data_IF_610918406555
#
_entry.id   IF_610918406555
#
_cell.length_a   1.000
_cell.length_b   1.000
_cell.length_c   1.000
_cell.angle_alpha   90.00
_cell.angle_beta   90.00
_cell.angle_gamma   90.00
#
_symmetry.space_group_name_H-M   'P 1'
#
loop_
_entity.id
_entity.type
_entity.pdbx_description
1 polymer ?
#
# COMPACT_ATOMS: atom_id res chain seq x y z
N UNK A 1 11.79 9.31 -21.11
CA UNK A 1 10.40 9.28 -20.84
C UNK A 1 10.68 9.74 -19.54
N UNK A 2 9.98 11.44 -19.07
CA UNK A 2 10.31 12.26 -18.40
C UNK A 2 9.02 11.92 -17.25
N UNK A 3 9.32 11.50 -16.06
CA UNK A 3 8.38 11.91 -15.43
C UNK A 3 8.27 13.32 -14.27
N UNK A 4 6.87 14.15 -14.94
CA UNK A 4 7.08 15.39 -14.83
C UNK A 4 6.47 15.43 -13.15
N UNK A 5 7.43 16.01 -12.22
CA UNK A 5 7.58 15.86 -10.85
C UNK A 5 7.93 15.85 -9.54
N UNK A 6 9.36 16.10 -10.30
CA UNK A 6 10.31 15.97 -9.78
C UNK A 6 10.37 16.61 -7.87
N UNK A 7 10.83 15.30 -7.05
CA UNK A 7 10.63 15.88 -5.81
C UNK A 7 9.08 15.61 -4.67
N UNK A 8 8.26 14.75 -5.87
CA UNK A 8 7.18 14.35 -5.00
C UNK A 8 7.79 12.96 -3.45
N UNK A 9 8.01 11.66 -4.32
CA UNK A 9 8.85 11.26 -3.42
C UNK A 9 10.50 11.64 -2.88
N UNK A 10 10.92 11.84 -1.72
CA UNK A 10 12.17 12.38 -1.60
C UNK A 10 13.19 11.17 -0.88
N UNK A 11 12.49 10.36 -1.03
CA UNK A 11 13.33 8.72 -0.48
C UNK A 11 12.90 7.82 -1.89
N UNK A 12 13.38 6.04 -1.58
CA UNK A 12 13.42 5.49 -2.37
C UNK A 12 11.89 5.20 -2.86
N UNK A 13 11.57 4.91 -4.20
CA UNK A 13 10.32 3.80 -3.68
C UNK A 13 10.24 2.61 -3.64
N UNK A 14 9.39 2.21 -2.50
CA UNK A 14 9.95 1.02 -2.23
C UNK A 14 8.96 -0.27 -2.95
N UNK A 15 7.34 0.24 -3.41
CA UNK A 15 7.00 -0.63 -4.56
C UNK A 15 6.21 0.31 -5.02
N UNK A 16 5.80 -0.23 -6.53
CA UNK A 16 4.54 0.03 -7.41
C UNK A 16 3.46 -0.74 -7.57
N UNK A 17 2.12 -0.15 -7.91
CA UNK A 17 1.13 -1.27 -8.16
C UNK A 17 0.27 -0.25 -9.03
N UNK A 18 -0.83 -1.20 -9.88
CA UNK A 18 -1.55 -0.50 -11.19
C UNK A 18 -3.23 -0.93 -10.44
N UNK A 19 -3.93 0.42 -10.36
CA UNK A 19 -5.07 0.42 -9.85
C UNK A 19 -6.58 0.93 -10.84
N UNK A 20 -7.24 0.21 -11.11
CA UNK A 20 -8.10 0.35 -12.01
C UNK A 20 -9.38 1.43 -11.56
N UNK A 21 -9.63 2.67 -11.99
CA UNK A 21 -10.47 3.67 -12.42
C UNK A 21 -11.83 3.33 -12.54
N UNK A 22 -12.88 2.60 -12.18
CA UNK A 22 -14.05 2.85 -13.13
C UNK A 22 -14.82 4.17 -13.72
N UNK A 23 -14.84 5.15 -12.80
CA UNK A 23 -15.53 5.78 -13.32
C UNK A 23 -14.69 6.70 -14.64
N UNK A 24 -13.15 6.89 -14.64
CA UNK A 24 -12.64 7.06 -16.25
C UNK A 24 -12.37 6.01 -16.81
N UNK A 25 -12.78 4.85 -16.67
CA UNK A 25 -12.46 3.52 -17.02
C UNK A 25 -11.01 3.85 -17.64
N UNK A 26 -10.19 3.95 -16.83
CA UNK A 26 -8.22 4.12 -17.14
C UNK A 26 -7.66 4.00 -15.79
N UNK A 27 -6.43 3.39 -16.17
CA UNK A 27 -5.34 2.67 -15.38
C UNK A 27 -4.74 4.03 -14.53
N UNK A 28 -5.01 3.80 -13.12
CA UNK A 28 -4.18 4.57 -12.34
C UNK A 28 -2.18 4.21 -12.07
N UNK A 29 -1.50 4.62 -11.61
CA UNK A 29 -0.20 4.27 -11.18
C UNK A 29 -0.17 4.47 -9.42
N UNK A 30 -0.07 3.66 -8.68
CA UNK A 30 0.14 3.98 -7.11
C UNK A 30 1.82 3.44 -6.50
N UNK A 31 2.07 4.53 -6.82
CA UNK A 31 3.55 4.46 -5.65
C UNK A 31 3.43 4.44 -4.12
N UNK A 32 4.43 3.14 -3.09
CA UNK A 32 4.87 4.40 -1.99
C UNK A 32 6.36 3.99 -1.62
N UNK A 33 6.90 4.79 -0.69
CA UNK A 33 8.35 4.88 -0.71
C UNK A 33 8.63 5.05 1.07
N UNK A 34 9.87 4.91 1.12
CA UNK A 34 10.18 5.07 2.43
C UNK A 34 10.08 6.42 2.98
N UNK A 35 9.63 7.46 2.44
CA UNK A 35 9.41 9.08 2.64
C UNK A 35 7.41 8.65 3.86
N UNK A 36 7.23 7.76 3.65
CA UNK A 36 5.80 7.51 4.13
C UNK A 36 4.49 8.26 3.30
N UNK A 37 4.67 8.49 1.96
CA UNK A 37 4.29 9.03 0.87
C UNK A 37 3.03 7.73 0.63
N UNK A 38 2.24 8.05 0.01
CA UNK A 38 1.60 7.02 -1.01
C UNK A 38 1.13 8.01 -2.12
N UNK A 39 1.18 7.68 -3.46
CA UNK A 39 1.20 8.79 -4.15
C UNK A 39 0.07 7.85 -5.76
N UNK A 40 -0.64 8.56 -5.97
CA UNK A 40 -1.54 8.18 -7.22
C UNK A 40 -1.18 9.20 -8.29
N UNK A 41 -0.52 8.48 -9.32
CA UNK A 41 -0.82 9.10 -10.99
C UNK A 41 -1.49 8.92 -11.78
N UNK A 42 -1.61 9.55 -12.64
CA UNK A 42 -2.51 9.16 -14.08
C UNK A 42 -1.03 9.58 -14.97
N UNK A 43 -0.74 7.81 -15.95
CA UNK A 43 -0.27 7.79 -16.48
C UNK A 43 -0.81 8.60 -18.49
N UNK A 44 0.07 9.67 -18.93
CA UNK A 44 -0.28 9.78 -20.18
C UNK A 44 0.81 9.58 -21.00
N UNK A 45 0.50 10.03 -22.17
CA UNK A 45 1.73 9.83 -23.12
C UNK A 45 2.94 10.16 -22.95
N UNK A 46 2.90 11.64 -22.45
CA UNK A 46 3.99 11.69 -22.05
C UNK A 46 5.00 11.43 -21.25
N UNK A 47 4.21 11.03 -20.01
CA UNK A 47 5.19 10.29 -18.99
C UNK A 47 3.79 10.33 -17.62
N UNK A 48 4.30 10.18 -16.48
CA UNK A 48 3.31 10.11 -15.26
C UNK A 48 3.20 11.57 -14.62
N UNK A 49 2.14 11.82 -14.17
CA UNK A 49 1.67 12.65 -13.57
C UNK A 49 0.78 12.65 -12.18
N UNK A 50 1.62 13.55 -10.85
CA UNK A 50 0.96 13.07 -10.01
C UNK A 50 -0.21 14.02 -9.52
N UNK A 51 -1.25 12.81 -9.32
CA UNK A 51 -2.75 13.47 -8.88
C UNK A 51 -2.87 13.91 -7.65
N UNK A 52 -2.60 13.70 -6.36
CA UNK A 52 -2.76 13.78 -5.09
C UNK A 52 -1.48 12.45 -4.23
N UNK A 53 -0.93 13.23 -3.46
CA UNK A 53 -0.34 12.52 -2.21
C UNK A 53 -0.86 12.10 -0.75
N UNK A 54 -0.62 11.44 -0.36
CA UNK A 54 -1.06 10.66 1.15
C UNK A 54 0.33 10.48 2.08
N UNK A 55 0.21 10.84 2.90
CA UNK A 55 1.08 11.30 4.45
C UNK A 55 0.14 9.76 5.59
N UNK A 56 1.08 8.79 5.55
CA UNK A 56 1.15 7.59 6.29
C UNK A 56 1.58 8.20 7.66
N UNK A 57 1.57 8.56 8.74
CA UNK A 57 1.90 9.15 9.89
C UNK A 57 1.13 8.06 11.38
N UNK A 58 2.37 7.92 12.32
CA UNK A 58 2.48 7.27 13.43
C UNK A 58 0.98 7.31 14.41
N UNK A 59 0.76 8.80 14.05
CA UNK A 59 -0.73 9.36 14.84
C UNK A 59 -1.80 8.80 14.28
N UNK A 60 -1.86 8.25 12.97
CA UNK A 60 -3.28 7.80 11.96
C UNK A 60 -2.79 6.06 12.44
N UNK A 61 -2.06 5.71 13.05
CA UNK A 61 -1.88 4.18 13.00
C UNK A 61 -2.18 3.85 14.64
N UNK A 62 -1.64 4.59 15.47
CA UNK A 62 -2.06 4.84 16.99
C UNK A 62 -3.32 5.04 17.14
N UNK A 63 -4.20 5.59 16.18
CA UNK A 63 -5.85 5.75 16.52
C UNK A 63 -6.26 4.60 16.26
N UNK A 64 -5.76 3.58 14.93
CA UNK A 64 -6.43 2.66 14.89
C UNK A 64 -5.75 1.10 15.88
N UNK A 65 -5.37 1.54 17.05
CA UNK A 65 -4.77 0.73 18.29
C UNK A 65 -3.18 0.13 17.97
N UNK A 66 -2.56 0.64 16.78
CA UNK A 66 -1.09 -0.04 16.69
C UNK A 66 0.02 0.68 17.69
N UNK A 67 0.44 -0.20 18.64
CA UNK A 67 1.58 0.62 19.30
C UNK A 67 2.74 0.20 18.91
N UNK A 68 3.11 1.19 18.28
CA UNK A 68 4.49 0.76 17.28
C UNK A 68 5.88 1.00 18.42
N UNK A 69 6.23 -0.24 19.16
CA UNK A 69 7.26 -0.38 20.35
C UNK A 69 8.59 0.42 19.77
N UNK A 70 8.81 1.55 19.52
CA UNK A 70 9.85 2.33 19.89
C UNK A 70 9.55 4.20 19.96
N UNK A 71 9.49 4.13 21.23
CA UNK A 71 8.94 5.57 21.90
C UNK A 71 10.51 6.58 22.26
N UNK A 72 10.00 7.74 20.77
CA UNK A 72 10.45 8.76 21.15
C UNK A 72 9.59 9.58 20.94
N UNK A 73 9.44 9.81 22.84
CA UNK A 73 7.88 11.00 22.92
C UNK A 73 7.49 12.18 22.46
N UNK A 74 8.64 12.54 21.65
CA UNK A 74 9.27 13.89 21.00
C UNK A 74 8.12 14.21 19.68
N UNK A 75 8.15 13.68 18.71
CA UNK A 75 7.69 13.81 17.15
C UNK A 75 6.45 13.23 16.91
N UNK A 76 5.20 13.71 17.34
CA UNK A 76 3.93 13.19 17.13
C UNK A 76 3.53 13.35 15.54
N UNK A 77 4.22 14.00 14.50
CA UNK A 77 4.65 13.82 12.89
C UNK A 77 5.09 13.04 12.04
N UNK A 78 6.03 12.16 13.10
CA UNK A 78 6.51 10.72 12.17
C UNK A 78 6.07 10.29 11.34
N UNK A 79 6.53 10.54 10.34
CA UNK A 79 6.19 9.51 8.84
C UNK A 79 6.81 8.17 9.08
N UNK A 80 5.25 6.91 8.52
CA UNK A 80 5.94 6.00 8.66
C UNK A 80 6.76 5.76 7.43
N UNK A 81 7.62 5.11 6.81
CA UNK A 81 8.59 4.52 6.01
C UNK A 81 7.45 3.36 5.54
N UNK A 82 7.43 2.87 4.11
CA UNK A 82 6.33 1.86 3.85
C UNK A 82 7.41 1.47 2.70
N UNK A 83 7.28 -0.38 3.26
CA UNK A 83 8.48 -1.13 2.36
C UNK A 83 7.52 -1.84 1.25
N UNK A 84 6.21 -2.14 1.42
CA UNK A 84 5.66 -2.83 0.61
C UNK A 84 3.83 -2.26 0.45
N UNK A 85 3.26 -2.65 -0.68
CA UNK A 85 2.11 -2.30 -1.11
C UNK A 85 1.33 -4.00 -1.96
N UNK A 86 -0.33 -4.01 -1.53
CA UNK A 86 -0.86 -4.79 -2.17
C UNK A 86 -2.13 -4.42 -1.71
N UNK A 87 -2.70 -4.31 -3.36
CA UNK A 87 -4.62 -4.23 -3.37
C UNK A 87 -4.99 -5.23 -3.26
N UNK A 88 -6.10 -4.71 -2.66
CA UNK A 88 -6.95 -6.06 -2.17
C UNK A 88 -8.16 -6.34 -3.66
N UNK A 89 -7.75 -7.19 -4.04
CA UNK A 89 -8.52 -7.55 -5.67
C UNK A 89 -10.41 -7.94 -5.03
N UNK A 90 -10.95 -7.38 -5.92
CA UNK A 90 -12.31 -7.35 -5.53
C UNK A 90 -12.88 -8.44 -6.96
N UNK A 91 -13.83 -9.05 -6.57
CA UNK A 91 -14.18 -10.41 -7.67
C UNK A 91 -15.35 -8.99 -8.84
N UNK A 92 -15.33 -9.33 -9.97
CA UNK A 92 -15.85 -8.74 -11.21
C UNK A 92 -16.96 -8.09 -10.96
N UNK A 93 -18.18 -8.79 -10.15
CA UNK A 93 -19.22 -8.24 -9.81
C UNK A 93 -19.92 -6.69 -9.69
N UNK A 94 -18.79 -5.87 -10.27
CA UNK A 94 -19.57 -4.64 -10.81
C UNK A 94 -19.48 -3.56 -9.55
N UNK A 95 -19.30 -3.62 -8.29
CA UNK A 95 -20.44 -2.73 -7.09
C UNK A 95 -19.39 -2.19 -6.29
N UNK A 96 -18.10 -2.74 -6.25
CA UNK A 96 -17.29 -2.16 -5.06
C UNK A 96 -15.74 -1.73 -5.62
N UNK A 97 -15.91 -0.16 -6.38
CA UNK A 97 -15.01 0.22 -5.64
C UNK A 97 -14.63 0.57 -4.34
N UNK A 98 -13.75 -0.75 -4.03
CA UNK A 98 -12.78 -0.44 -2.88
C UNK A 98 -11.46 -0.37 -3.07
N UNK A 99 -11.05 0.60 -2.96
CA UNK A 99 -9.60 1.32 -3.14
C UNK A 99 -8.77 0.85 -2.32
N UNK A 100 -9.21 -0.25 -1.61
CA UNK A 100 -8.36 -1.00 0.00
C UNK A 100 -7.31 -1.70 -0.65
N UNK A 101 -5.99 -1.00 0.40
CA UNK A 101 -5.11 -1.62 -0.19
C UNK A 101 -4.48 -1.96 1.27
N UNK A 102 -3.04 -2.86 1.14
CA UNK A 102 -2.65 -3.19 2.56
C UNK A 102 -0.98 -2.41 2.39
N UNK A 103 -0.35 -1.98 3.08
CA UNK A 103 0.76 -1.57 3.70
C UNK A 103 1.12 -2.03 4.39
N UNK A 104 3.07 -2.31 4.10
CA UNK A 104 4.12 -3.05 5.03
C UNK A 104 4.93 -1.79 5.56
N UNK A 105 5.33 -1.27 6.89
CA UNK A 105 6.40 -0.65 7.19
C UNK A 105 7.34 -0.73 7.69
N UNK A 106 8.60 -0.13 7.38
CA UNK A 106 9.72 -0.44 8.51
C UNK A 106 9.38 -0.81 9.62
N UNK A 107 9.07 0.02 10.41
CA UNK A 107 8.86 -0.24 11.78
C UNK A 107 8.06 -1.68 12.54
N UNK A 108 7.69 -2.58 10.99
CA UNK A 108 6.74 -4.19 11.06
C UNK A 108 5.67 -3.65 11.38
N UNK A 109 5.03 -2.27 10.89
CA UNK A 109 3.65 -2.44 10.77
C UNK A 109 3.00 -2.66 9.66
N UNK A 110 1.48 -3.69 9.71
CA UNK A 110 0.68 -3.81 8.89
C UNK A 110 -0.38 -3.15 8.78
N UNK A 111 -0.53 -2.17 8.03
CA UNK A 111 -1.68 -1.25 7.88
C UNK A 111 -2.71 -1.52 6.72
N UNK A 112 -4.27 -1.28 7.38
CA UNK A 112 -4.96 -1.43 5.67
C UNK A 112 -5.13 0.09 5.21
N UNK A 113 -5.22 0.27 4.64
CA UNK A 113 -5.27 1.71 3.27
C UNK A 113 -6.35 1.77 2.66
N UNK A 114 -7.11 3.30 2.72
CA UNK A 114 -8.55 3.25 1.42
C UNK A 114 -8.01 4.50 0.54
N UNK A 115 -7.75 4.32 -0.42
CA UNK A 115 -8.27 5.67 -1.61
C UNK A 115 -9.13 6.09 -1.38
N UNK A 116 -9.62 7.25 -0.91
CA UNK A 116 -10.83 8.03 -1.09
C UNK A 116 -11.06 8.53 -2.64
N UNK A 117 -11.37 8.10 -2.81
CA UNK A 117 -11.91 8.45 -4.86
C UNK A 117 -12.33 9.69 -4.61
N UNK A 118 -13.42 9.72 -4.08
CA UNK A 118 -14.55 10.96 -4.58
C UNK A 118 -13.33 12.43 -3.64
N UNK A 119 -12.71 11.98 -2.59
CA UNK A 119 -11.67 13.31 -1.75
C UNK A 119 -10.82 13.60 -3.33
N UNK A 120 -10.16 12.59 -3.93
CA UNK A 120 -9.00 12.74 -5.02
C UNK A 120 -9.81 13.48 -6.24
N UNK A 121 -11.24 13.10 -6.69
CA UNK A 121 -11.73 13.58 -7.46
C UNK A 121 -12.91 15.04 -7.38
N UNK A 122 -12.95 14.89 -6.12
CA UNK A 122 -13.61 16.65 -5.22
C UNK A 122 -12.39 18.10 -5.72
N UNK A 123 -10.81 17.22 -5.30
CA UNK A 123 -9.75 17.95 -5.47
C UNK A 123 -9.52 18.39 -6.76
N UNK A 124 -9.28 16.96 -7.03
CA UNK A 124 -9.18 17.73 -8.93
C UNK A 124 -10.49 18.30 -9.51
N UNK A 125 -11.51 18.04 -9.28
CA UNK A 125 -12.71 18.86 -9.76
C UNK A 125 -12.74 20.45 -8.98
N UNK A 126 -11.98 20.75 -8.13
CA UNK A 126 -11.73 22.40 -8.15
C UNK A 126 -10.53 22.42 -8.73
N UNK A 127 -9.92 21.99 -9.49
CA UNK A 127 -8.77 22.39 -10.99
C UNK A 127 -9.41 22.42 -12.01
N UNK A 128 -10.58 21.99 -12.39
CA UNK A 128 -11.51 22.28 -13.58
C UNK A 128 -12.48 21.29 -13.95
N UNK A 129 -13.20 20.26 -13.33
CA UNK A 129 -13.97 19.77 -13.85
C UNK A 129 -13.98 18.63 -14.40
N UNK A 130 -14.57 17.40 -14.62
CA UNK A 130 -14.02 15.81 -15.37
C UNK A 130 -13.50 16.14 -16.68
N UNK A 131 -13.89 17.25 -17.41
CA UNK A 131 -12.91 17.34 -18.71
C UNK A 131 -11.72 17.74 -18.39
N UNK A 132 -11.11 18.39 -17.08
CA UNK A 132 -9.49 18.71 -16.81
C UNK A 132 -9.22 17.69 -16.50
N UNK A 133 -9.34 16.61 -15.55
CA UNK A 133 -8.96 15.03 -15.21
C UNK A 133 -8.56 14.98 -16.77
N UNK A 134 -9.19 14.59 -17.30
CA UNK A 134 -9.21 14.14 -19.22
C UNK A 134 -8.01 14.87 -19.47
N UNK A 135 -7.85 16.15 -19.75
CA UNK A 135 -6.90 17.33 -20.27
C UNK A 135 -5.73 17.12 -19.44
N UNK A 136 -4.51 17.62 -19.66
CA UNK A 136 -3.23 17.55 -18.79
C UNK A 136 -2.84 18.86 -18.52
N UNK A 137 -3.64 19.27 -18.43
CA UNK A 137 -3.64 20.72 -17.73
C UNK A 137 -3.84 20.52 -15.84
N UNK A 138 -3.81 19.50 -15.36
CA UNK A 138 -4.58 19.86 -14.22
C UNK A 138 -3.06 19.47 -13.38
N UNK A 139 -2.07 18.77 -13.77
CA UNK A 139 -0.67 18.75 -13.27
C UNK A 139 0.33 19.76 -13.70
N UNK A 140 0.11 20.47 -14.61
CA UNK A 140 1.40 21.80 -15.16
C UNK A 140 1.62 22.82 -14.83
N UNK A 141 0.54 23.10 -13.26
CA UNK A 141 0.92 24.38 -12.59
C UNK A 141 1.51 24.55 -11.00
N UNK A 142 1.74 23.01 -10.60
CA UNK A 142 2.24 22.81 -9.10
C UNK A 142 3.06 21.51 -9.07
N UNK A 143 4.72 21.54 -8.70
CA UNK A 143 5.48 20.92 -8.58
C UNK A 143 4.99 19.63 -7.63
N UNK A 144 4.40 19.66 -6.53
CA UNK A 144 3.91 19.04 -5.81
C UNK A 144 2.11 18.75 -5.35
N UNK A 145 1.88 17.41 -5.73
CA UNK A 145 0.42 17.45 -6.09
C UNK A 145 -0.14 17.41 -4.06
N UNK A 146 -1.41 17.95 -4.27
CA UNK A 146 -2.16 18.26 -3.07
C UNK A 146 -1.88 17.00 -2.42
N UNK A 147 -1.96 16.95 -0.96
CA UNK A 147 -2.25 16.10 0.42
C UNK A 147 -3.19 16.39 0.89
N UNK A 148 -3.52 14.99 0.65
CA UNK A 148 -4.99 14.40 1.51
C UNK A 148 -4.55 13.42 2.65
N UNK A 149 -5.45 13.87 3.77
CA UNK A 149 -5.58 12.93 5.34
C UNK A 149 -4.69 11.72 4.78
N UNK A 150 -4.27 11.19 6.03
CA UNK A 150 -3.63 9.62 5.97
C UNK A 150 -4.59 8.71 5.66
N UNK A 151 -4.85 7.82 5.05
CA UNK A 151 -5.03 7.00 4.19
C UNK A 151 -5.40 5.66 5.24
N UNK A 152 -4.91 5.75 6.05
CA UNK A 152 -5.44 4.78 7.28
C UNK A 152 -6.17 4.48 7.50
N UNK A 153 -6.98 3.13 7.76
CA UNK A 153 -8.43 2.51 8.40
C UNK A 153 -8.34 1.87 9.22
N UNK A 154 -7.17 0.60 9.20
CA UNK A 154 -7.16 -0.60 10.01
C UNK A 154 -6.04 -0.91 10.31
N UNK A 155 -5.30 -0.99 11.36
CA UNK A 155 -4.05 -1.93 11.81
C UNK A 155 -4.51 -2.61 12.49
N UNK A 156 -2.91 -3.96 11.94
CA UNK A 156 -2.62 -5.55 12.34
C UNK A 156 -1.79 -5.51 13.17
N UNK A 157 -2.00 -6.45 13.75
CA UNK A 157 -1.06 -6.96 15.06
C UNK A 157 0.54 -7.12 13.87
N UNK A 158 1.75 -5.93 15.02
CA UNK A 158 2.67 -5.78 14.07
C UNK A 158 3.94 -6.91 14.12
N UNK A 159 4.66 -7.05 12.96
CA UNK A 159 5.55 -7.65 12.95
C UNK A 159 6.83 -7.41 14.33
N UNK A 160 8.10 -8.33 14.39
CA UNK A 160 8.91 -7.70 15.37
C UNK A 160 10.19 -6.99 14.48
N UNK A 161 9.82 -6.78 12.95
CA UNK A 161 10.61 -5.89 12.75
C UNK A 161 10.16 -5.51 10.77
N UNK A 162 11.06 -4.93 10.56
CA UNK A 162 10.39 -4.61 8.72
C UNK A 162 9.51 -5.75 8.36
N UNK A 163 8.73 -5.43 7.91
CA UNK A 163 7.67 -5.60 6.79
C UNK A 163 8.29 -6.27 5.36
N UNK A 164 8.76 -7.36 4.47
CA UNK A 164 9.66 -7.00 3.55
C UNK A 164 8.25 -7.68 2.53
N UNK A 165 7.06 -8.39 2.06
CA UNK A 165 6.22 -8.31 1.55
C UNK A 165 4.81 -8.51 2.52
N UNK A 166 3.69 -8.09 1.70
CA UNK A 166 2.27 -8.01 1.86
C UNK A 166 1.48 -8.49 0.54
N UNK A 167 0.60 -9.41 0.64
CA UNK A 167 -0.08 -9.98 -0.75
C UNK A 167 -1.21 -10.32 -0.25
N UNK A 168 -2.33 -9.68 -1.68
CA UNK A 168 -4.01 -10.05 -1.34
C UNK A 168 -3.82 -11.07 -1.79
N UNK A 169 -5.02 -12.23 -1.08
CA UNK A 169 -5.65 -13.13 -2.25
C UNK A 169 -5.87 -12.41 -3.64
N UNK A 170 -5.65 -13.23 -4.72
CA UNK A 170 -6.53 -12.96 -5.62
C UNK A 170 -7.91 -13.31 -5.69
N UNK A 171 -7.86 -14.51 -5.07
CA UNK A 171 -9.65 -15.39 -5.21
C UNK A 171 -9.89 -15.36 -4.14
N UNK A 172 -9.78 -14.68 -2.97
CA UNK A 172 -10.90 -14.67 -1.85
C UNK A 172 -10.45 -12.84 -0.98
N UNK A 173 -11.72 -12.10 -1.34
CA UNK A 173 -11.89 -11.30 -0.69
C UNK A 173 -11.23 -11.32 0.59
N UNK A 174 -10.68 -10.34 1.54
CA UNK A 174 -10.55 -9.54 3.17
C UNK A 174 -9.19 -10.83 3.62
N UNK A 175 -8.57 -11.72 2.55
CA UNK A 175 -7.38 -12.65 3.15
C UNK A 175 -5.92 -11.88 2.30
N UNK A 176 -4.86 -12.49 3.23
CA UNK A 176 -3.72 -11.29 2.91
C UNK A 176 -2.86 -12.02 3.81
N UNK A 177 -2.00 -11.86 3.39
CA UNK A 177 -0.55 -12.68 4.11
C UNK A 177 0.59 -11.15 4.79
N UNK A 178 1.09 -11.46 5.44
CA UNK A 178 2.32 -10.43 5.39
C UNK A 178 3.68 -11.26 6.08
N UNK A 179 4.75 -10.82 5.46
CA UNK A 179 6.10 -11.40 5.92
C UNK A 179 7.14 -10.26 5.95
N UNK A 180 7.85 -10.67 7.18
CA UNK A 180 9.21 -9.62 7.11
C UNK A 180 10.67 -10.18 7.87
N UNK A 181 11.37 -9.54 8.42
CA UNK A 181 12.84 -9.87 9.07
C UNK A 181 11.97 -10.60 10.69
N UNK A 182 11.42 -11.00 11.14
CA UNK A 182 11.05 -11.81 12.29
C UNK A 182 11.05 -13.47 11.79
N UNK A 183 11.33 -13.54 10.45
CA UNK A 183 11.13 -14.88 9.68
C UNK A 183 9.36 -15.52 10.40
N UNK A 184 8.38 -14.90 10.44
CA UNK A 184 6.86 -15.01 10.61
C UNK A 184 6.84 -15.06 9.00
N UNK A 185 5.42 -15.27 8.65
CA UNK A 185 4.59 -15.48 7.53
C UNK A 185 3.44 -15.38 8.39
N UNK A 186 2.36 -14.27 8.19
CA UNK A 186 1.39 -14.09 9.08
C UNK A 186 0.23 -14.35 7.96
N UNK A 187 -0.85 -15.25 8.49
CA UNK A 187 -2.30 -15.16 7.20
C UNK A 187 -3.27 -14.28 7.98
N UNK A 188 -3.57 -13.24 7.04
CA UNK A 188 -4.86 -12.04 7.90
C UNK A 188 -5.96 -11.98 7.56
N UNK A 189 -6.94 -11.95 8.55
CA UNK A 189 -8.56 -11.57 8.18
C UNK A 189 -7.99 -9.72 8.09
N UNK A 190 -8.81 -9.41 6.86
CA UNK A 190 -9.13 -8.21 6.98
C UNK A 190 -9.54 -7.22 7.80
N UNK A 191 -10.48 -8.10 8.53
CA UNK A 191 -11.27 -7.24 9.32
C UNK A 191 -11.28 -7.88 11.00
N UNK A 192 -10.21 -8.31 11.07
CA UNK A 192 -9.41 -8.97 12.30
C UNK A 192 -8.05 -8.47 12.47
N UNK A 193 -7.88 -7.76 13.84
CA UNK A 193 -6.52 -7.36 13.98
C UNK A 193 -5.64 -8.13 14.43
N UNK A 194 -5.79 -9.39 14.80
CA UNK A 194 -4.63 -10.23 15.12
C UNK A 194 -4.79 -11.34 14.07
N UNK A 195 -3.82 -11.80 13.57
CA UNK A 195 -3.72 -12.68 11.95
C UNK A 195 -4.19 -14.38 12.95
N UNK A 196 -5.02 -14.71 11.38
CA UNK A 196 -5.31 -16.37 11.33
C UNK A 196 -4.59 -17.02 11.59
N UNK A 197 -3.32 -16.71 10.83
CA UNK A 197 -2.05 -18.26 11.08
C UNK A 197 -1.11 -17.41 11.68
N UNK A 198 0.05 -17.73 11.92
CA UNK A 198 1.38 -17.57 11.73
C UNK A 198 1.77 -18.42 11.59
N UNK A 199 2.98 -18.43 10.89
CA UNK A 199 3.51 -19.70 10.18
C UNK A 199 5.33 -19.22 10.40
N UNK A 200 6.16 -19.99 10.66
CA UNK A 200 7.77 -20.12 10.85
C UNK A 200 8.30 -20.77 10.03
N UNK A 201 8.38 -21.08 8.64
CA UNK A 201 8.83 -21.73 7.95
C UNK A 201 10.05 -21.79 7.99
N UNK A 202 11.12 -21.01 8.55
CA UNK A 202 12.54 -20.84 8.47
C UNK A 202 13.10 -19.70 9.81
N UNK A 203 13.89 -20.14 10.55
CA UNK A 203 14.60 -19.06 11.18
C UNK A 203 15.72 -17.80 10.71
N UNK A 204 15.26 -17.75 9.55
CA UNK A 204 15.38 -16.98 8.69
C UNK A 204 14.39 -15.82 8.22
N UNK A 205 15.04 -14.35 7.96
CA UNK A 205 14.52 -13.60 7.14
C UNK A 205 13.40 -14.06 5.92
N UNK A 206 12.79 -13.86 5.99
CA UNK A 206 11.72 -13.64 4.59
C UNK A 206 11.58 -12.80 4.21
N UNK A 207 11.54 -12.76 2.67
CA UNK A 207 11.78 -11.42 1.55
C UNK A 207 10.60 -11.08 0.80
N UNK A 208 9.90 -12.91 0.50
CA UNK A 208 8.47 -12.17 -0.46
C UNK A 208 7.62 -13.05 0.02
N UNK A 209 6.35 -12.63 0.03
CA UNK A 209 5.05 -13.82 -0.11
C UNK A 209 4.29 -13.70 -1.26
N UNK A 210 3.81 -14.67 -1.87
CA UNK A 210 2.70 -14.52 -2.68
C UNK A 210 1.62 -15.41 -2.85
N UNK A 211 0.40 -15.12 -3.20
CA UNK A 211 -0.87 -15.77 -3.25
C UNK A 211 -0.56 -16.68 -5.03
N UNK A 212 -1.56 -17.82 -4.87
CA UNK A 212 -1.60 -18.47 -6.10
C UNK A 212 -2.45 -18.03 -6.90
N UNK A 213 -2.53 -18.15 -7.96
CA UNK A 213 -3.26 -16.80 -8.97
C UNK A 213 -4.84 -17.99 -9.15
N UNK A 214 -4.54 -19.45 -9.26
CA UNK A 214 -5.30 -20.21 -9.60
C UNK A 214 -5.69 -21.40 -8.81
N UNK A 215 -5.12 -21.62 -7.23
CA UNK A 215 -5.50 -22.22 -6.53
C UNK A 215 -5.85 -21.21 -5.27
N UNK A 216 -6.82 -21.46 -4.93
CA UNK A 216 -7.60 -20.71 -3.55
C UNK A 216 -6.55 -21.08 -2.12
N UNK A 217 -6.58 -20.18 -1.13
CA UNK A 217 -5.20 -20.32 -0.19
C UNK A 217 -3.97 -21.43 -0.34
N UNK A 218 -3.50 -21.27 -1.06
CA UNK A 218 -2.30 -21.50 -1.64
C UNK A 218 -1.19 -20.25 -1.95
N UNK A 219 -0.53 -20.40 -0.88
CA UNK A 219 0.83 -19.28 -1.10
C UNK A 219 2.09 -19.51 -0.87
N UNK A 220 3.23 -18.82 -1.21
CA UNK A 220 4.53 -19.16 -1.04
C UNK A 220 4.95 -18.13 -0.63
N UNK A 221 5.97 -18.28 0.46
CA UNK A 221 6.77 -17.58 0.99
C UNK A 221 8.55 -17.32 0.40
N UNK A 222 9.29 -16.46 0.38
CA UNK A 222 10.82 -16.87 0.23
C UNK A 222 11.50 -15.85 1.19
N UNK A 223 13.15 -16.70 1.38
CA UNK A 223 13.26 -16.20 2.40
C UNK A 223 15.07 -16.78 2.41
N UNK A 224 15.93 -15.91 2.93
CA UNK A 224 17.52 -15.96 2.73
C UNK A 224 18.23 -17.43 3.00
N UNK A 225 18.06 -18.35 3.88
CA UNK A 225 18.61 -19.85 3.87
C UNK A 225 18.99 -20.09 2.70
N UNK A 226 19.95 -20.74 2.46
CA UNK A 226 20.55 -21.13 0.73
C UNK A 226 20.12 -22.59 0.63
N UNK A 227 19.28 -23.15 1.20
CA UNK A 227 18.49 -24.41 1.20
C UNK A 227 16.64 -23.92 0.82
N UNK A 228 16.29 -22.90 0.35
CA UNK A 228 15.13 -22.19 0.05
C UNK A 228 13.73 -22.71 1.11
N UNK A 229 13.55 -21.72 2.17
CA UNK A 229 11.90 -21.65 2.44
C UNK A 229 10.83 -21.30 1.80
N UNK A 230 10.87 -22.65 0.52
CA UNK A 230 9.69 -22.47 -0.02
C UNK A 230 8.22 -23.24 0.53
N UNK A 231 7.49 -22.55 1.76
CA UNK A 231 6.68 -22.91 1.71
C UNK A 231 5.20 -22.81 1.17
N UNK A 232 4.75 -23.97 0.65
CA UNK A 232 3.16 -24.41 -0.07
C UNK A 232 2.65 -24.07 0.59
N UNK A 233 1.59 -23.38 1.10
CA UNK A 233 0.32 -24.35 2.12
C UNK A 233 -0.65 -24.08 1.25
#
# INVERSE_FOLDING_TARGET
>A
RVTKGGGVHRECVSQVDWVYWDRFNDFMCVTCSTDGKVVLWKANEDGFWPIVSYSVTANDSARVGMSLAHRSVLDQRKLIGTTCMSFERVAADGLAQRGGFYLGSEAGGVLKCYIQFTSVFDKVRGVGGEEAFRSEKVAEKEDEPPSLPSPITFSYQPHGGPVHAVAASPLQHNLFVSCGADGTLRLHNSYQSSPIHSYEPSSSYLYSASFSPTRPLVFAAGGGGGGGPFLTL
#
